data_IF_000968067752
#
_entry.id   IF_000968067752
#
_cell.length_a   1.000
_cell.length_b   1.000
_cell.length_c   1.000
_cell.angle_alpha   90.00
_cell.angle_beta   90.00
_cell.angle_gamma   90.00
#
_symmetry.space_group_name_H-M   'P 1'
#
loop_
_entity.id
_entity.type
_entity.pdbx_description
1 polymer ?
#
# COMPACT_ATOMS: atom_id res chain seq x y z
N UNK A 1 -3.78 11.03 -8.88
CA UNK A 1 -4.65 10.61 -8.28
C UNK A 1 -4.87 9.19 -8.37
N UNK A 2 -4.32 8.07 -7.88
CA UNK A 2 -4.62 6.32 -7.99
C UNK A 2 -5.05 5.82 -7.16
N UNK A 3 -6.63 6.00 -7.08
CA UNK A 3 -7.24 5.07 -6.02
C UNK A 3 -6.40 3.40 -5.74
N UNK A 4 -6.72 2.84 -5.03
CA UNK A 4 -6.69 1.14 -4.59
C UNK A 4 -5.46 0.82 -4.66
N UNK A 5 -4.49 1.70 -3.75
CA UNK A 5 -2.94 0.73 -3.24
C UNK A 5 -2.71 0.50 -1.93
N UNK A 6 -2.58 -1.34 -1.53
CA UNK A 6 -2.67 -1.43 -0.31
C UNK A 6 -0.76 -2.69 -0.43
N UNK A 7 -0.24 -2.44 0.74
CA UNK A 7 0.77 -3.39 0.74
C UNK A 7 -0.08 -5.13 0.60
N UNK A 8 0.80 -5.78 0.93
CA UNK A 8 0.92 -6.99 0.49
C UNK A 8 0.15 -8.41 1.67
N UNK A 9 0.17 -7.88 3.02
CA UNK A 9 0.09 -8.58 4.02
C UNK A 9 -1.43 -8.84 4.04
N UNK A 10 -2.56 -7.67 3.59
CA UNK A 10 -3.62 -7.42 4.18
C UNK A 10 -4.51 -8.72 3.60
N UNK A 11 -5.60 -9.30 3.99
CA UNK A 11 -7.34 -10.19 4.06
C UNK A 11 -7.10 -9.59 2.99
N UNK A 12 -7.64 -10.93 1.86
CA UNK A 12 -7.85 -10.93 0.45
C UNK A 12 -9.90 -11.37 0.12
N UNK A 13 -10.24 -10.24 0.74
CA UNK A 13 -11.60 -10.61 0.95
C UNK A 13 -12.46 -9.13 0.65
N UNK A 14 -12.20 -8.82 -0.46
CA UNK A 14 -13.51 -7.83 -1.55
C UNK A 14 -13.42 -6.96 -2.51
N UNK A 15 -12.08 -6.81 -2.78
CA UNK A 15 -11.67 -5.81 -4.13
C UNK A 15 -10.56 -6.40 -5.38
N UNK A 16 -11.12 -5.97 -6.34
CA UNK A 16 -10.75 -6.83 -7.77
C UNK A 16 -9.71 -5.56 -8.68
N UNK A 17 -8.60 -5.37 -7.70
CA UNK A 17 -7.40 -4.49 -8.40
C UNK A 17 -6.66 -4.06 -7.44
N UNK A 18 -5.80 -5.68 -6.86
CA UNK A 18 -4.54 -5.25 -6.16
C UNK A 18 -3.31 -4.83 -6.60
N UNK A 19 -3.23 -3.88 -7.03
CA UNK A 19 -1.95 -3.19 -7.28
C UNK A 19 -1.00 -2.89 -6.19
N UNK A 20 0.21 -3.36 -5.75
CA UNK A 20 1.16 -3.18 -4.89
C UNK A 20 1.49 -1.35 -4.80
N UNK A 21 2.06 -1.13 -3.72
CA UNK A 21 2.88 -0.03 -3.62
C UNK A 21 3.55 0.33 -4.79
N UNK A 22 4.92 -0.79 -4.93
CA UNK A 22 5.67 -0.86 -5.60
C UNK A 22 5.34 -0.40 -7.27
N UNK A 23 4.56 -1.30 -7.60
CA UNK A 23 3.55 -1.54 -8.87
C UNK A 23 2.89 0.15 -8.85
N UNK A 24 2.04 0.40 -8.24
CA UNK A 24 1.61 1.58 -8.56
C UNK A 24 3.01 3.12 -9.03
N UNK A 25 3.58 3.05 -7.83
CA UNK A 25 4.94 4.02 -8.55
C UNK A 25 5.26 3.34 -9.92
N UNK A 26 5.39 2.50 -10.05
CA UNK A 26 6.26 1.71 -11.48
C UNK A 26 5.46 2.47 -12.89
N UNK A 27 4.01 2.14 -12.17
CA UNK A 27 3.02 3.01 -13.36
C UNK A 27 2.77 4.00 -13.62
N UNK A 28 3.74 5.18 -12.17
CA UNK A 28 3.90 6.98 -13.11
C UNK A 28 2.89 7.04 -11.86
N UNK A 29 2.23 6.81 -10.37
CA UNK A 29 1.50 6.92 -9.47
C UNK A 29 2.55 8.28 -8.88
N UNK A 30 2.07 8.94 -8.73
CA UNK A 30 2.44 10.62 -7.54
C UNK A 30 2.07 10.47 -6.68
N UNK A 31 0.76 9.24 -6.16
CA UNK A 31 -0.11 10.14 -4.75
C UNK A 31 -0.46 8.26 -4.76
N UNK A 32 -0.59 7.93 -3.34
CA UNK A 32 -0.57 6.58 -3.12
C UNK A 32 -1.38 6.84 -2.03
N UNK A 33 -3.24 6.08 -2.15
CA UNK A 33 -3.87 6.23 -1.33
C UNK A 33 -4.36 4.74 -0.68
N UNK A 34 -4.12 4.91 0.89
CA UNK A 34 -3.81 3.18 1.78
C UNK A 34 -4.33 3.93 2.67
N UNK A 35 -5.65 2.61 2.64
CA UNK A 35 -6.99 2.91 3.91
C UNK A 35 -6.67 1.60 4.90
N UNK A 36 -7.62 0.62 5.00
CA UNK A 36 -7.34 -0.29 6.09
C UNK A 36 -5.79 -1.12 6.14
N UNK A 37 -5.03 -0.54 5.41
CA UNK A 37 -3.82 -1.73 5.93
C UNK A 37 -3.18 -1.29 7.14
N UNK A 38 -3.18 0.45 6.78
CA UNK A 38 -2.71 1.27 7.93
C UNK A 38 -3.64 1.23 9.00
N UNK A 39 -4.71 1.57 8.65
CA UNK A 39 -5.79 2.02 9.68
C UNK A 39 -6.41 0.61 10.70
N UNK A 40 -6.15 -0.22 10.30
CA UNK A 40 -6.35 -1.63 10.75
C UNK A 40 -5.40 -2.51 11.16
N UNK A 41 -4.31 -1.84 11.15
CA UNK A 41 -2.76 -2.70 11.49
C UNK A 41 -2.59 -2.10 12.91
N UNK A 42 -2.24 -3.54 13.25
CA UNK A 42 -1.83 -3.52 15.06
C UNK A 42 -0.96 -2.22 15.39
N UNK A 43 -0.28 -2.27 14.23
CA UNK A 43 0.70 -1.23 14.49
C UNK A 43 1.14 -0.15 13.39
N UNK A 44 0.17 0.83 13.01
CA UNK A 44 0.12 2.27 11.82
C UNK A 44 1.32 2.33 11.63
N UNK A 45 2.36 2.73 12.43
CA UNK A 45 3.31 2.98 12.35
C UNK A 45 4.71 2.35 11.35
N UNK A 46 4.85 1.27 11.95
CA UNK A 46 5.02 -0.67 11.21
C UNK A 46 4.67 -0.30 10.27
N UNK A 47 3.68 -0.42 9.78
CA UNK A 47 2.59 -1.06 8.39
C UNK A 47 3.01 0.10 7.59
N UNK A 48 3.20 1.39 8.00
CA UNK A 48 3.45 2.78 7.18
C UNK A 48 5.19 2.58 6.57
N UNK A 49 6.20 1.93 7.50
CA UNK A 49 7.08 1.93 7.57
C UNK A 49 7.28 0.53 6.28
N UNK A 50 6.89 -0.57 6.50
CA UNK A 50 7.06 -1.36 5.57
C UNK A 50 6.65 -1.14 4.03
N UNK A 51 5.78 -0.32 4.26
CA UNK A 51 5.14 0.08 3.00
C UNK A 51 6.24 1.39 2.14
N UNK A 52 7.21 1.82 2.86
CA UNK A 52 7.77 3.08 2.16
C UNK A 52 9.26 2.18 2.01
N UNK A 53 9.62 1.17 2.72
CA UNK A 53 10.59 0.15 2.58
C UNK A 53 10.16 -0.50 0.82
N UNK A 54 8.64 -1.04 0.92
CA UNK A 54 8.40 -1.56 -0.62
C UNK A 54 8.71 -0.73 -1.78
N UNK A 55 8.49 0.47 -1.49
CA UNK A 55 8.68 1.78 -2.13
C UNK A 55 9.85 2.45 -3.38
N UNK A 56 10.51 2.57 -1.79
CA UNK A 56 12.08 3.10 -1.89
C UNK A 56 12.81 2.70 -0.89
N UNK A 57 13.67 1.20 -0.97
CA UNK A 57 14.72 0.82 -0.10
C UNK A 57 15.39 1.37 -0.19
N UNK A 58 15.99 2.23 0.90
CA UNK A 58 17.03 3.22 1.42
C UNK A 58 18.10 2.09 2.19
#
# INVERSE_FOLDING_TARGET
VTPGVRPATAAADDQARIATPAEAIAAGAHYLVIGRPITQARDPVAALSSIIDEIDPR
#
